data_IF_562262602663
#
_entry.id   IF_562262602663
#
_cell.length_a   1.000
_cell.length_b   1.000
_cell.length_c   1.000
_cell.angle_alpha   90.00
_cell.angle_beta   90.00
_cell.angle_gamma   90.00
#
_symmetry.space_group_name_H-M   'P 1'
#
loop_
_entity.id
_entity.type
_entity.pdbx_description
1 polymer ?
#
# COMPACT_ATOMS: atom_id res chain seq x y z
N UNK A 1 0.81 31.91 -11.03
CA UNK A 1 2.24 31.73 -10.98
C UNK A 1 2.21 31.01 -8.97
N UNK A 2 3.00 29.80 -9.36
CA UNK A 2 3.97 29.31 -7.88
C UNK A 2 4.10 30.17 -6.76
N UNK A 3 3.78 30.68 -5.30
CA UNK A 3 4.80 31.43 -4.94
C UNK A 3 5.93 30.78 -4.03
N UNK A 4 7.13 31.55 -3.94
CA UNK A 4 8.66 30.98 -3.41
C UNK A 4 7.84 30.15 -1.91
N UNK A 5 7.62 31.15 -1.20
CA UNK A 5 6.80 30.58 -0.07
C UNK A 5 6.11 29.22 -0.46
N UNK A 6 5.32 28.72 -1.34
CA UNK A 6 4.28 27.50 -1.13
C UNK A 6 4.94 26.82 -1.72
N UNK A 7 6.33 26.79 -2.76
CA UNK A 7 7.61 25.97 -2.94
C UNK A 7 7.89 25.41 -2.35
N UNK A 8 8.19 26.37 -1.07
CA UNK A 8 9.07 25.66 0.32
C UNK A 8 8.29 25.08 1.22
N UNK A 9 7.34 25.26 1.35
CA UNK A 9 6.28 24.91 2.22
C UNK A 9 6.00 23.40 1.85
N UNK A 10 6.10 22.77 0.16
CA UNK A 10 5.84 21.48 -0.35
C UNK A 10 7.27 21.04 -0.43
N UNK A 11 8.14 21.83 -0.07
CA UNK A 11 9.74 20.89 -0.02
C UNK A 11 9.77 20.54 1.54
N UNK A 12 8.97 21.03 2.27
CA UNK A 12 9.25 20.69 4.15
C UNK A 12 8.26 19.66 3.95
N UNK A 13 7.16 19.59 3.37
CA UNK A 13 6.22 18.74 4.35
C UNK A 13 6.74 17.50 3.10
N UNK A 14 7.24 17.38 1.76
CA UNK A 14 7.81 16.26 1.38
C UNK A 14 8.98 15.72 1.99
N UNK A 15 9.39 16.53 2.49
CA UNK A 15 10.55 16.29 3.57
C UNK A 15 10.16 15.13 4.74
N UNK A 16 9.16 16.01 5.63
CA UNK A 16 8.75 15.34 6.70
C UNK A 16 7.96 14.21 6.25
N UNK A 17 7.04 13.94 5.06
CA UNK A 17 6.20 12.47 4.76
C UNK A 17 7.53 11.65 3.85
N UNK A 18 8.55 12.03 3.67
CA UNK A 18 9.70 10.63 3.57
C UNK A 18 10.43 10.09 4.71
N UNK A 19 9.92 10.98 6.10
CA UNK A 19 10.19 9.89 7.17
C UNK A 19 9.93 9.20 7.46
N UNK A 20 10.56 7.97 7.52
CA UNK A 20 10.39 6.36 8.21
C UNK A 20 8.68 6.99 9.45
N UNK A 21 9.33 7.70 10.86
CA UNK A 21 7.98 7.54 11.58
C UNK A 21 7.26 8.79 11.39
N UNK A 22 6.81 9.41 10.22
CA UNK A 22 5.72 10.14 9.83
C UNK A 22 4.18 9.42 10.05
N UNK A 23 4.55 8.40 10.44
CA UNK A 23 2.99 7.56 10.81
C UNK A 23 2.80 7.40 11.77
N UNK A 24 3.26 7.91 12.84
CA UNK A 24 3.47 6.90 14.78
C UNK A 24 2.25 6.95 15.12
N UNK A 25 1.90 8.16 15.12
CA UNK A 25 0.33 9.00 15.77
C UNK A 25 -0.78 8.13 15.06
N UNK A 26 -0.63 7.67 13.54
CA UNK A 26 -1.64 6.89 12.94
C UNK A 26 -1.81 5.31 13.53
N UNK A 27 -0.62 4.84 13.48
CA UNK A 27 -0.03 3.35 14.11
C UNK A 27 -0.18 3.49 15.49
N UNK A 28 -0.15 4.60 16.44
CA UNK A 28 -0.62 4.62 17.96
C UNK A 28 -2.22 4.12 18.04
N UNK A 29 -3.22 4.67 17.08
CA UNK A 29 -4.02 4.74 17.06
C UNK A 29 -4.61 3.30 16.97
N UNK A 30 -4.15 2.38 15.85
CA UNK A 30 -4.20 1.03 15.26
C UNK A 30 -3.84 0.00 17.08
N UNK A 31 -2.97 0.54 17.60
CA UNK A 31 -2.22 0.28 19.09
C UNK A 31 -3.20 0.41 20.35
N UNK A 32 -4.11 1.61 20.86
CA UNK A 32 -4.91 1.86 21.17
C UNK A 32 -6.18 0.96 20.86
N UNK A 33 -6.91 0.51 19.59
CA UNK A 33 -7.60 0.09 19.33
C UNK A 33 -7.59 -1.51 19.92
N UNK A 34 -6.56 -2.15 19.38
CA UNK A 34 -6.00 -3.33 19.83
C UNK A 34 -5.84 -3.40 21.62
N UNK A 35 -5.70 -2.76 21.97
CA UNK A 35 -5.44 -2.81 23.69
C UNK A 35 -6.56 -2.86 24.32
N UNK A 36 -8.09 -2.38 23.35
CA UNK A 36 -9.35 -2.63 23.87
C UNK A 36 -10.10 -3.56 23.24
N UNK A 37 -9.75 -4.33 22.49
CA UNK A 37 -10.38 -5.42 21.54
C UNK A 37 -9.45 -6.03 20.62
N UNK A 38 -8.24 -7.10 20.87
CA UNK A 38 -7.20 -7.23 20.02
C UNK A 38 -7.92 -8.24 19.11
N UNK A 39 -7.77 -7.97 17.68
CA UNK A 39 -8.42 -8.91 16.36
C UNK A 39 -7.68 -10.07 16.13
N UNK A 40 -8.53 -11.32 16.53
CA UNK A 40 -8.33 -12.62 16.49
C UNK A 40 -8.54 -13.50 15.12
N UNK A 41 -8.50 -14.19 15.14
CA UNK A 41 -7.85 -15.07 13.84
C UNK A 41 -8.32 -14.86 12.59
N UNK A 42 -7.62 -13.37 12.11
CA UNK A 42 -7.40 -12.93 11.32
C UNK A 42 -7.04 -14.06 9.98
N UNK A 43 -8.27 -13.82 8.76
CA UNK A 43 -8.10 -14.62 7.36
C UNK A 43 -7.37 -14.11 6.66
N UNK A 44 -7.58 -12.79 6.34
CA UNK A 44 -6.59 -11.53 5.93
C UNK A 44 -6.69 -10.31 6.22
N UNK A 45 -5.18 -9.70 6.35
CA UNK A 45 -5.25 -8.87 6.14
C UNK A 45 -4.58 -7.60 5.19
N UNK A 46 -5.26 -7.04 5.46
CA UNK A 46 -5.67 -5.28 4.39
C UNK A 46 -4.54 -4.50 4.91
N UNK A 47 -3.57 -4.04 4.25
CA UNK A 47 -2.55 -3.15 4.46
C UNK A 47 -2.01 -2.27 3.37
N UNK A 48 -1.68 -1.15 3.87
CA UNK A 48 -0.84 -0.43 2.19
C UNK A 48 -1.86 2.10 2.86
N UNK A 49 -1.83 1.92 1.52
CA UNK A 49 -1.88 3.28 1.54
C UNK A 49 -3.37 3.56 1.75
N UNK A 50 -4.33 4.82 0.66
CA UNK A 50 -5.18 5.49 0.94
C UNK A 50 -6.35 4.68 0.74
N UNK A 51 -6.17 4.16 -0.42
CA UNK A 51 -7.32 3.23 -1.41
C UNK A 51 -7.66 2.14 -0.18
N UNK A 52 -6.64 1.21 0.91
CA UNK A 52 -6.90 0.12 1.82
C UNK A 52 -7.36 0.93 3.18
N UNK A 53 -6.97 1.86 3.60
CA UNK A 53 -7.34 2.75 4.85
C UNK A 53 -9.05 3.36 4.29
N UNK A 54 -9.47 4.15 3.19
CA UNK A 54 -11.09 4.04 3.14
C UNK A 54 -11.34 3.34 2.25
N UNK A 55 -11.42 1.78 2.42
CA UNK A 55 -12.58 0.83 2.19
C UNK A 55 -13.14 0.37 2.81
N UNK A 56 -14.75 0.90 3.47
CA UNK A 56 -15.48 1.38 4.55
C UNK A 56 -15.82 -0.05 4.73
N UNK A 57 -16.22 -0.72 3.38
CA UNK A 57 -17.51 -1.58 3.07
C UNK A 57 -16.01 -3.12 3.19
N UNK A 58 -15.02 -2.98 3.76
CA UNK A 58 -14.17 -4.42 3.07
C UNK A 58 -14.27 -5.58 4.43
N UNK A 59 -15.68 -5.23 5.37
CA UNK A 59 -15.98 -6.77 6.15
C UNK A 59 -17.05 -7.17 5.13
N UNK A 60 -17.96 -6.04 5.05
CA UNK A 60 -18.51 -7.05 4.06
C UNK A 60 -18.40 -7.34 2.71
N UNK A 61 -17.80 -6.52 1.79
CA UNK A 61 -17.24 -7.22 0.70
C UNK A 61 -16.58 -8.06 0.90
N UNK A 62 -15.81 -8.38 1.98
CA UNK A 62 -15.05 -9.63 2.36
C UNK A 62 -15.86 -11.25 2.81
N UNK A 63 -16.82 -11.03 3.33
CA UNK A 63 -18.11 -12.20 3.84
C UNK A 63 -17.43 -13.11 3.20
N UNK A 64 -17.29 -14.57 3.22
CA UNK A 64 -17.56 -14.86 5.14
C UNK A 64 -16.04 -14.74 5.80
N UNK A 65 -15.32 -14.07 5.00
CA UNK A 65 -13.75 -14.05 5.77
C UNK A 65 -13.53 -13.24 7.05
N UNK A 66 -12.93 -13.25 7.60
CA UNK A 66 -12.48 -12.68 8.80
C UNK A 66 -11.04 -11.74 8.31
N UNK A 67 -11.59 -10.23 8.11
CA UNK A 67 -10.81 -9.72 7.26
C UNK A 67 -10.31 -8.37 8.53
N UNK A 68 -9.28 -8.01 8.35
CA UNK A 68 -8.83 -6.69 9.05
C UNK A 68 -7.73 -5.90 8.37
N UNK A 69 -8.76 -4.54 8.45
CA UNK A 69 -7.85 -3.26 7.85
C UNK A 69 -6.93 -2.27 8.72
N UNK A 70 -5.42 -2.08 8.16
CA UNK A 70 -4.48 -1.87 8.46
C UNK A 70 -3.81 -1.00 8.06
N UNK A 71 -4.66 -0.28 6.55
CA UNK A 71 -4.22 0.57 6.16
C UNK A 71 -4.04 2.38 6.70
N UNK A 72 -3.38 2.60 6.26
CA UNK A 72 -3.19 4.37 6.26
C UNK A 72 -2.63 5.29 5.43
N UNK A 73 -3.28 6.25 5.35
CA UNK A 73 -3.54 7.05 4.11
C UNK A 73 -2.43 8.07 3.87
N UNK A 74 -1.40 8.13 2.65
CA UNK A 74 -0.62 8.71 2.18
C UNK A 74 0.88 7.68 2.05
N UNK A 75 0.79 6.39 2.92
CA UNK A 75 1.93 5.33 2.94
C UNK A 75 2.54 5.50 1.95
N UNK A 76 3.59 5.46 2.08
CA UNK A 76 5.34 5.12 1.02
C UNK A 76 5.09 3.21 1.84
N UNK A 77 5.89 2.30 0.79
CA UNK A 77 6.18 1.41 1.37
C UNK A 77 6.94 0.75 2.37
N UNK A 78 8.25 2.34 2.52
CA UNK A 78 8.79 2.40 3.15
C UNK A 78 8.48 2.75 4.81
N UNK A 79 7.54 3.29 4.95
CA UNK A 79 6.25 3.41 6.20
C UNK A 79 5.67 1.99 6.79
N UNK A 80 5.27 1.10 5.56
CA UNK A 80 4.50 -0.04 6.10
C UNK A 80 6.26 -0.48 6.57
N UNK A 81 7.18 -0.81 5.90
CA UNK A 81 8.22 -1.64 6.61
C UNK A 81 8.14 -0.77 7.32
N UNK A 82 8.44 0.08 8.07
CA UNK A 82 9.30 0.30 9.21
C UNK A 82 8.04 0.38 10.54
N UNK A 83 6.97 0.30 10.66
CA UNK A 83 5.55 -0.31 10.80
C UNK A 83 5.29 -1.63 11.34
N UNK A 84 6.09 -2.77 10.33
CA UNK A 84 5.55 -4.11 9.99
C UNK A 84 5.62 -4.72 11.20
N UNK A 85 5.98 -4.85 12.19
CA UNK A 85 5.74 -5.69 13.24
C UNK A 85 4.38 -5.00 14.13
N UNK A 86 3.97 -3.48 13.81
CA UNK A 86 2.57 -3.41 14.54
C UNK A 86 1.46 -3.46 13.60
N UNK A 87 1.25 -3.51 12.01
CA UNK A 87 0.64 -3.50 11.13
C UNK A 87 0.41 -4.30 10.68
N UNK A 88 1.41 -5.88 10.60
CA UNK A 88 1.00 -7.05 10.01
C UNK A 88 1.73 -7.71 10.94
N UNK A 89 2.76 -8.59 11.41
CA UNK A 89 3.51 -9.16 11.98
C UNK A 89 2.38 -9.76 13.77
N UNK A 90 2.20 -8.64 14.23
CA UNK A 90 1.64 -8.95 15.12
C UNK A 90 0.21 -9.67 15.64
N UNK A 91 -0.11 -9.46 13.74
CA UNK A 91 -1.93 -10.35 13.91
C UNK A 91 -1.48 -11.51 13.36
N UNK A 92 -0.37 -12.34 12.70
CA UNK A 92 -0.26 -13.72 12.43
C UNK A 92 -1.33 -13.68 10.99
N UNK A 93 -1.58 -12.88 9.97
CA UNK A 93 -2.97 -13.40 9.21
C UNK A 93 -2.52 -14.96 8.56
N UNK A 94 -3.76 -15.47 7.81
CA UNK A 94 -3.16 -16.51 6.84
C UNK A 94 -2.86 -15.94 5.38
N UNK A 95 -3.18 -14.92 4.85
CA UNK A 95 -2.67 -13.86 4.03
C UNK A 95 -2.93 -12.36 4.11
N UNK A 96 -2.45 -11.73 3.28
CA UNK A 96 -1.81 -10.44 3.43
C UNK A 96 -2.58 -9.84 1.74
N UNK A 97 -3.43 -8.84 1.83
CA UNK A 97 -3.52 -7.99 0.54
C UNK A 97 -2.88 -6.60 0.57
N UNK A 98 -2.11 -6.50 0.02
CA UNK A 98 -1.04 -4.90 -0.26
C UNK A 98 -1.60 -3.97 -1.42
N UNK A 99 -1.84 -2.81 -1.01
CA UNK A 99 -2.19 -1.94 -1.80
C UNK A 99 -1.25 -0.33 -1.61
N UNK A 100 0.27 -0.41 -2.27
CA UNK A 100 0.87 0.76 -1.93
C UNK A 100 2.01 0.86 -3.40
N UNK A 101 2.62 2.28 -3.30
CA UNK A 101 3.78 2.48 -4.33
C UNK A 101 3.34 3.88 -4.82
N UNK A 102 1.69 4.19 -5.33
CA UNK A 102 1.76 5.40 -5.90
C UNK A 102 1.65 6.69 -5.09
N UNK A 103 2.15 6.64 -3.65
CA UNK A 103 2.71 7.72 -2.84
C UNK A 103 4.20 7.73 -3.26
N UNK A 104 4.27 6.73 -3.04
CA UNK A 104 6.22 6.50 -3.75
C UNK A 104 6.70 7.18 -4.61
N UNK A 105 6.05 6.58 -5.94
CA UNK A 105 6.18 7.46 -7.34
C UNK A 105 5.65 9.02 -6.89
N UNK A 106 4.40 9.71 -6.46
CA UNK A 106 4.40 10.66 -6.39
C UNK A 106 5.15 11.70 -5.39
N UNK A 107 6.10 11.33 -4.94
CA UNK A 107 7.32 11.43 -3.81
C UNK A 107 8.77 11.25 -4.58
N UNK A 108 8.75 11.54 -6.13
CA UNK A 108 9.57 11.12 -7.07
C UNK A 108 10.57 9.99 -7.08
N UNK A 109 10.49 9.26 -6.39
CA UNK A 109 11.10 7.83 -6.40
C UNK A 109 10.97 7.54 -7.58
N UNK A 110 11.73 6.43 -8.18
CA UNK A 110 11.56 6.11 -9.54
C UNK A 110 10.90 4.39 -8.81
N UNK A 111 10.43 3.93 -10.22
CA UNK A 111 10.13 2.47 -10.02
C UNK A 111 10.68 1.57 -9.47
N UNK A 112 12.21 1.35 -9.81
CA UNK A 112 13.08 0.53 -9.03
C UNK A 112 13.94 1.01 -7.52
N UNK A 113 13.46 2.09 -6.99
CA UNK A 113 13.43 2.43 -5.60
C UNK A 113 12.43 1.82 -4.99
N UNK A 114 11.17 2.21 -5.47
CA UNK A 114 10.03 1.46 -5.08
C UNK A 114 9.69 0.18 -4.95
N UNK A 115 10.41 -0.54 -5.72
CA UNK A 115 10.51 -1.93 -5.89
C UNK A 115 11.39 -2.32 -4.90
N UNK A 116 12.49 -1.92 -5.10
CA UNK A 116 13.57 -2.18 -3.67
C UNK A 116 12.78 -2.03 -1.98
N UNK A 117 12.06 -1.02 -1.79
CA UNK A 117 11.07 -1.21 -0.47
C UNK A 117 10.02 -2.63 -0.80
N UNK A 118 9.59 -2.41 -1.67
CA UNK A 118 8.73 -3.93 -1.44
C UNK A 118 9.18 -5.17 -1.68
N UNK A 119 10.71 -5.29 -2.11
CA UNK A 119 11.56 -6.73 -1.46
C UNK A 119 11.84 -6.58 -0.42
N UNK A 120 11.81 -5.76 0.20
CA UNK A 120 12.32 -5.18 1.79
C UNK A 120 11.35 -6.17 3.08
N UNK A 121 9.61 -5.61 2.34
CA UNK A 121 8.64 -5.69 2.69
C UNK A 121 8.01 -7.70 2.59
N UNK A 122 8.45 -8.05 1.07
CA UNK A 122 8.04 -9.31 1.10
C UNK A 122 9.00 -10.19 1.42
N UNK A 123 10.41 -10.00 1.59
CA UNK A 123 11.45 -10.41 2.70
C UNK A 123 11.01 -10.50 4.08
N UNK A 124 10.64 -9.69 4.84
CA UNK A 124 9.99 -9.61 5.97
C UNK A 124 8.85 -10.09 6.33
N UNK A 125 7.60 -10.55 5.51
CA UNK A 125 6.68 -11.33 5.62
C UNK A 125 7.32 -12.90 5.17
N UNK A 126 8.16 -13.31 4.32
CA UNK A 126 8.50 -14.71 4.51
C UNK A 126 9.48 -14.72 5.42
N UNK A 127 9.75 -14.37 6.22
CA UNK A 127 10.72 -14.23 7.23
C UNK A 127 9.74 -14.49 8.90
N UNK A 128 8.97 -13.60 8.61
CA UNK A 128 8.76 -13.18 10.31
C UNK A 128 7.35 -14.11 9.81
N UNK A 129 6.59 -14.76 8.66
CA UNK A 129 5.01 -15.04 9.14
C UNK A 129 4.97 -16.66 7.58
N UNK A 130 6.62 -17.01 7.45
CA UNK A 130 6.36 -18.49 6.95
C UNK A 130 5.00 -19.27 6.11
N UNK A 131 5.00 -19.26 4.76
CA UNK A 131 4.00 -19.83 3.94
C UNK A 131 2.91 -19.11 4.13
N UNK A 132 2.69 -17.58 4.85
CA UNK A 132 1.87 -16.52 4.34
C UNK A 132 2.24 -15.69 3.11
N UNK A 133 0.89 -15.95 2.54
CA UNK A 133 0.64 -15.17 0.79
C UNK A 133 0.05 -13.88 0.74
N UNK A 134 1.33 -13.20 -0.08
CA UNK A 134 1.57 -11.78 -0.44
C UNK A 134 -0.07 -11.77 -1.53
N UNK A 135 -0.85 -11.18 -1.51
CA UNK A 135 -2.11 -10.45 -2.57
C UNK A 135 -1.07 -9.07 -2.74
N UNK A 136 -0.63 -8.58 -3.94
CA UNK A 136 -0.47 -7.17 -4.17
C UNK A 136 -1.18 -6.79 -5.76
N UNK A 137 -2.10 -5.93 -5.01
CA UNK A 137 -2.98 -5.26 -5.82
C UNK A 137 -2.04 -3.94 -7.00
N UNK A 138 -1.95 -3.93 -8.03
CA UNK A 138 -1.45 -3.05 -8.83
C UNK A 138 -1.88 -2.01 -8.54
N UNK A 139 -0.91 -0.76 -8.90
CA UNK A 139 -1.30 0.40 -8.91
C UNK A 139 -2.19 1.11 -10.23
N UNK A 140 -3.23 1.77 -10.14
CA UNK A 140 -4.35 2.07 -10.16
C UNK A 140 -3.88 3.40 -11.40
N UNK A 141 -4.67 3.20 -12.69
CA UNK A 141 -4.51 4.64 -13.54
C UNK A 141 -5.54 5.38 -12.76
N UNK A 142 -5.50 7.00 -12.23
CA UNK A 142 -6.05 7.84 -11.72
C UNK A 142 -5.50 9.11 -12.57
N UNK A 143 -6.84 9.89 -13.06
CA UNK A 143 -7.14 10.97 -13.53
C UNK A 143 -6.52 12.70 -13.27
N UNK A 144 -5.91 12.29 -11.58
CA UNK A 144 -4.97 13.43 -11.23
C UNK A 144 -3.64 12.83 -11.24
N UNK A 145 -2.71 11.78 -11.75
CA UNK A 145 -1.58 11.36 -11.93
C UNK A 145 -1.30 10.71 -13.21
N UNK A 146 -2.02 11.69 -14.06
CA UNK A 146 -1.85 11.01 -16.05
C UNK A 146 0.07 11.32 -16.11
N UNK A 147 0.52 11.98 -15.49
CA UNK A 147 2.16 12.41 -15.43
C UNK A 147 2.66 11.28 -14.91
N UNK A 148 2.20 10.21 -14.08
CA UNK A 148 2.72 9.44 -13.45
C UNK A 148 2.61 7.93 -14.84
N UNK A 149 1.86 8.25 -15.29
CA UNK A 149 1.53 6.76 -16.17
C UNK A 149 2.52 5.89 -16.67
N UNK A 150 3.63 6.44 -16.93
CA UNK A 150 5.07 5.35 -17.09
C UNK A 150 5.44 4.63 -16.00
N UNK A 151 6.01 5.22 -14.68
CA UNK A 151 6.49 5.02 -13.76
C UNK A 151 5.25 4.48 -12.93
N UNK A 152 3.91 4.01 -13.04
CA UNK A 152 2.86 3.53 -13.00
C UNK A 152 2.98 1.89 -13.41
N UNK A 153 2.68 2.04 -14.82
CA UNK A 153 2.99 0.91 -15.04
C UNK A 153 4.05 0.28 -15.22
N UNK A 154 5.38 0.54 -15.14
CA UNK A 154 6.57 -0.17 -15.00
C UNK A 154 7.00 -0.57 -13.98
N UNK A 155 6.41 -0.08 -12.38
CA UNK A 155 5.90 -0.82 -11.15
C UNK A 155 5.09 -1.63 -11.07
N UNK A 156 3.81 -1.62 -12.11
CA UNK A 156 3.50 -2.42 -11.83
C UNK A 156 4.08 -4.22 -13.02
N UNK A 157 4.58 -3.74 -14.10
CA UNK A 157 5.44 -4.73 -14.32
C UNK A 157 6.16 -5.73 -13.38
N UNK A 158 7.44 -4.41 -13.10
CA UNK A 158 8.24 -5.54 -11.84
C UNK A 158 7.64 -6.31 -10.74
N UNK A 159 6.61 -5.60 -10.61
CA UNK A 159 5.51 -6.58 -9.14
C UNK A 159 5.17 -7.65 -10.13
N UNK A 160 4.79 -7.94 -11.09
CA UNK A 160 4.53 -8.82 -11.90
C UNK A 160 5.31 -9.93 -12.32
N UNK A 161 6.72 -9.34 -12.40
CA UNK A 161 7.64 -10.58 -12.77
C UNK A 161 8.23 -11.11 -11.34
N UNK A 162 8.30 -10.27 -9.99
CA UNK A 162 8.35 -10.50 -9.13
C UNK A 162 7.55 -12.02 -8.27
N UNK A 163 6.01 -11.57 -8.63
CA UNK A 163 5.02 -12.66 -8.27
C UNK A 163 5.16 -13.95 -9.22
N UNK A 164 6.05 -13.67 -10.66
CA UNK A 164 5.99 -14.77 -11.35
C UNK A 164 7.41 -15.97 -10.92
N UNK A 165 7.78 -15.47 -9.61
CA UNK A 165 9.50 -16.26 -9.88
C UNK A 165 9.07 -16.25 -8.36
N UNK A 166 7.78 -15.86 -7.33
CA UNK A 166 7.39 -15.98 -6.17
C UNK A 166 6.27 -16.74 -5.79
N UNK A 167 5.87 -18.17 -5.47
CA UNK A 167 4.60 -18.84 -5.58
C UNK A 167 3.97 -18.48 -4.18
N UNK A 168 4.22 -17.83 -3.42
CA UNK A 168 3.57 -16.97 -2.30
C UNK A 168 3.26 -15.66 -2.30
N UNK A 169 3.55 -14.62 -4.17
CA UNK A 169 3.02 -13.83 -4.22
C UNK A 169 2.44 -13.74 -5.37
N UNK A 170 1.47 -13.27 -5.28
CA UNK A 170 0.11 -12.96 -6.58
C UNK A 170 -0.03 -11.39 -6.65
N UNK A 171 0.35 -11.22 -8.01
CA UNK A 171 -0.26 -9.86 -9.21
C UNK A 171 -1.72 -10.03 -9.51
N UNK A 172 -2.45 -8.64 -8.75
CA UNK A 172 -3.87 -8.61 -8.97
C UNK A 172 -4.05 -7.46 -9.87
N UNK A 173 -3.55 -7.55 -11.38
CA UNK A 173 -3.92 -6.10 -12.06
C UNK A 173 -5.05 -5.88 -12.15
N UNK A 174 -5.32 -4.81 -12.04
CA UNK A 174 -6.74 -4.43 -11.72
C UNK A 174 -6.56 -2.31 -13.00
N UNK A 175 -5.42 -2.51 -13.59
CA UNK A 175 -5.33 -1.60 -14.69
C UNK A 175 -6.69 -1.38 -15.64
N UNK A 176 -7.20 -2.41 -16.39
CA UNK A 176 -8.21 -2.57 -17.32
C UNK A 176 -9.13 -1.76 -16.68
N UNK A 177 -9.63 -2.44 -15.28
CA UNK A 177 -11.22 -2.48 -14.68
C UNK A 177 -11.21 -1.17 -14.05
N UNK A 178 -10.08 -0.44 -14.28
CA UNK A 178 -9.95 1.33 -14.29
C UNK A 178 -10.18 1.98 -15.03
N UNK A 179 -10.75 1.49 -16.67
CA UNK A 179 -10.39 1.91 -17.73
C UNK A 179 -11.73 2.13 -18.06
N UNK A 180 -12.28 2.89 -18.73
CA UNK A 180 -13.36 3.22 -19.26
C UNK A 180 -13.57 2.54 -20.77
N UNK A 181 -14.50 1.75 -21.66
CA UNK A 181 -14.63 1.36 -22.69
C UNK A 181 -13.96 1.82 -23.93
N UNK A 182 -13.99 3.00 -23.90
CA UNK A 182 -13.02 4.31 -24.41
C UNK A 182 -11.29 4.31 -24.47
N UNK A 183 -11.10 3.57 -22.98
CA UNK A 183 -9.64 3.63 -22.36
C UNK A 183 -9.27 4.58 -21.49
N UNK A 184 -10.61 5.75 -21.43
CA UNK A 184 -10.68 6.26 -20.00
C UNK A 184 -10.24 6.52 -18.74
N UNK A 185 -9.29 7.12 -17.93
CA UNK A 185 -9.41 6.77 -16.60
C UNK A 185 -10.66 6.99 -15.72
N UNK A 186 -11.12 6.25 -15.54
CA UNK A 186 -12.86 6.16 -14.44
C UNK A 186 -11.71 6.90 -13.45
N UNK A 187 -12.75 8.10 -12.86
CA UNK A 187 -12.82 9.19 -11.47
C UNK A 187 -12.40 7.82 -10.50
N UNK A 188 -11.58 8.27 -9.63
CA UNK A 188 -11.88 7.63 -8.01
C UNK A 188 -13.38 7.72 -7.74
N UNK A 189 -13.54 6.33 -7.55
CA UNK A 189 -14.71 6.32 -6.24
C UNK A 189 -14.14 6.99 -4.94
#
# INVERSE_FOLDING_TARGET
EISSLEIKKTALYLDAWSKKDFYEDAIAGFLEEDKLDFPKEIEVLFTGSSSIRFWNSLEEDMQPLKVLNRGFGGAHIAHVNHHFEDVIQRYSPKAIVFFCGTNDLTALKTPEETIRDFEVLKDKVHQALPGVHLFVIGIKPSPARVYLEKEEIAYNEMIAEIASKDDLVTFIDIWDAMLSAEGVRIPEL
#
